data_IF_284700555544
#
_entry.id   IF_284700555544
#
_cell.length_a   1.000
_cell.length_b   1.000
_cell.length_c   1.000
_cell.angle_alpha   90.00
_cell.angle_beta   90.00
_cell.angle_gamma   90.00
#
_symmetry.space_group_name_H-M   'P 1'
#
loop_
_entity.id
_entity.type
_entity.pdbx_description
1 polymer ?
#
# COMPACT_ATOMS: atom_id res chain seq x y z
N UNK A 1 2.17 42.87 -24.26
CA UNK A 1 0.55 42.23 -23.75
C UNK A 1 0.77 41.22 -22.54
N UNK A 2 0.55 41.48 -21.66
CA UNK A 2 -0.32 40.81 -20.32
C UNK A 2 -0.64 39.50 -20.97
N UNK A 3 -0.65 38.25 -19.94
CA UNK A 3 -1.71 37.46 -19.23
C UNK A 3 -1.09 36.52 -18.37
N UNK A 4 -0.43 36.18 -17.35
CA UNK A 4 -1.50 36.15 -16.19
C UNK A 4 -0.79 34.14 -15.44
N UNK A 5 -0.61 34.32 -14.44
CA UNK A 5 -0.33 32.83 -13.80
C UNK A 5 -1.64 31.95 -13.92
N UNK A 6 -1.31 30.89 -13.86
CA UNK A 6 -1.66 29.78 -12.55
C UNK A 6 -1.39 29.10 -11.84
N UNK A 7 -1.04 29.04 -11.32
CA UNK A 7 -0.75 27.76 -10.42
C UNK A 7 -1.81 27.09 -10.28
N UNK A 8 -2.26 25.91 -10.02
CA UNK A 8 -3.28 25.12 -9.40
C UNK A 8 -2.92 24.04 -8.71
N UNK A 9 -2.15 25.11 -7.09
CA UNK A 9 -2.21 23.71 -6.08
C UNK A 9 -3.55 22.97 -5.35
N UNK A 10 -3.76 22.14 -6.12
CA UNK A 10 -4.26 20.89 -5.36
C UNK A 10 -3.86 20.47 -4.21
N UNK A 11 -4.84 20.63 -3.30
CA UNK A 11 -4.31 20.18 -2.02
C UNK A 11 -5.53 19.08 -1.53
N UNK A 12 -5.50 18.01 -1.43
CA UNK A 12 -6.41 17.20 -0.26
C UNK A 12 -6.14 15.58 -0.85
N UNK A 13 -5.34 15.05 -0.34
CA UNK A 13 -5.14 14.86 1.16
C UNK A 13 -6.77 14.35 1.71
N UNK A 14 -6.98 12.85 1.97
CA UNK A 14 -7.92 12.44 2.20
C UNK A 14 -8.96 11.97 1.67
N UNK A 15 -8.97 10.58 1.29
CA UNK A 15 -10.02 9.72 0.64
C UNK A 15 -10.20 8.99 1.39
N UNK A 16 -10.35 9.04 3.25
CA UNK A 16 -10.50 7.87 4.10
C UNK A 16 -11.85 7.85 3.43
N UNK A 17 -11.89 6.47 3.51
CA UNK A 17 -13.30 5.34 3.26
C UNK A 17 -14.59 6.01 3.90
N UNK A 18 -15.30 6.77 2.63
CA UNK A 18 -16.76 7.66 2.81
C UNK A 18 -17.55 6.02 3.84
N UNK A 19 -17.99 5.84 4.81
CA UNK A 19 -18.89 4.80 5.05
C UNK A 19 -20.61 5.89 4.71
N UNK A 20 -20.82 5.16 3.50
CA UNK A 20 -22.12 5.12 3.25
C UNK A 20 -23.54 4.34 4.41
N UNK A 21 -23.96 5.73 5.06
CA UNK A 21 -25.16 5.12 5.49
C UNK A 21 -26.49 5.05 4.74
N UNK A 22 -26.76 4.14 4.86
CA UNK A 22 -28.41 3.77 4.44
C UNK A 22 -28.90 3.78 5.54
N UNK A 23 -29.79 5.04 5.84
CA UNK A 23 -30.77 5.62 7.12
C UNK A 23 -32.19 4.84 6.93
N UNK A 24 -32.06 3.44 8.01
CA UNK A 24 -33.31 3.02 8.02
C UNK A 24 -33.53 3.63 9.38
N UNK A 25 -35.34 4.12 9.15
CA UNK A 25 -35.98 4.82 10.02
C UNK A 25 -36.19 3.73 11.44
N UNK A 26 -35.62 4.15 12.53
CA UNK A 26 -35.83 3.65 13.91
C UNK A 26 -35.29 3.98 15.07
N UNK A 27 -35.93 4.32 16.25
CA UNK A 27 -35.07 5.02 17.12
C UNK A 27 -34.61 3.85 18.27
N UNK A 28 -33.41 3.41 17.97
CA UNK A 28 -32.55 2.89 19.35
C UNK A 28 -31.74 1.58 18.38
N UNK A 29 -31.55 1.59 17.03
CA UNK A 29 -30.42 0.73 16.40
C UNK A 29 -28.85 0.85 16.45
N UNK A 30 -28.22 0.27 17.02
CA UNK A 30 -26.83 0.94 16.79
C UNK A 30 -26.59 0.11 15.67
N UNK A 31 -26.74 1.03 14.20
CA UNK A 31 -26.04 0.31 13.00
C UNK A 31 -25.10 -0.55 12.77
N UNK A 32 -24.90 -1.62 12.78
CA UNK A 32 -23.48 -2.51 12.67
C UNK A 32 -22.75 -1.62 11.79
N UNK A 33 -21.32 -1.06 11.45
CA UNK A 33 -20.70 -0.83 10.53
C UNK A 33 -20.54 -2.36 9.22
N UNK A 34 -20.73 -1.87 8.05
CA UNK A 34 -20.99 -3.08 7.14
C UNK A 34 -20.12 -2.83 5.94
N UNK A 35 -19.20 -3.62 6.32
CA UNK A 35 -17.95 -3.10 6.18
C UNK A 35 -18.05 -4.38 4.35
N UNK A 36 -17.88 -3.48 2.98
CA UNK A 36 -17.38 -4.33 2.10
C UNK A 36 -16.54 -5.44 1.97
N UNK A 37 -16.63 -6.68 1.13
CA UNK A 37 -15.52 -7.33 0.93
C UNK A 37 -14.06 -6.93 0.65
N UNK A 38 -12.97 -6.04 1.09
CA UNK A 38 -11.90 -6.10 0.57
C UNK A 38 -11.26 -6.88 -0.32
N UNK A 39 -10.76 -6.70 -1.43
CA UNK A 39 -10.53 -7.45 -2.21
C UNK A 39 -8.86 -7.62 -1.96
N UNK A 40 -8.27 -8.48 -2.50
CA UNK A 40 -6.55 -8.71 -2.11
C UNK A 40 -5.57 -8.00 -2.58
N UNK A 41 -6.08 -7.21 -3.62
CA UNK A 41 -5.11 -6.15 -4.32
C UNK A 41 -5.23 -4.97 -3.17
N UNK A 42 -6.26 -4.56 -2.79
CA UNK A 42 -6.74 -3.76 -1.59
C UNK A 42 -5.92 -3.89 -0.51
N UNK A 43 -5.85 -5.26 0.39
CA UNK A 43 -4.93 -5.50 1.35
C UNK A 43 -3.63 -5.02 1.39
N UNK A 44 -3.18 -5.13 0.32
CA UNK A 44 -1.43 -4.83 0.14
C UNK A 44 -1.37 -3.33 -0.07
N UNK A 45 -2.07 -2.50 -0.54
CA UNK A 45 -2.32 -1.05 -0.84
C UNK A 45 -2.05 -0.99 -2.30
N UNK A 46 -2.83 -2.39 -3.03
CA UNK A 46 -3.58 -1.75 -4.13
C UNK A 46 -1.62 -2.10 -5.62
N UNK A 47 -0.22 -1.67 -5.11
CA UNK A 47 0.97 -0.59 -5.63
C UNK A 47 2.09 -1.42 -4.84
N UNK A 48 3.18 -1.80 -5.92
CA UNK A 48 4.61 -2.74 -5.62
C UNK A 48 5.06 -1.49 -4.48
N UNK A 49 5.34 -2.46 -3.38
CA UNK A 49 6.24 -2.00 -2.89
C UNK A 49 7.79 -1.67 -2.57
N UNK A 50 8.50 -0.93 -2.90
CA UNK A 50 10.07 -0.82 -3.02
C UNK A 50 10.75 -0.95 -1.76
N UNK A 51 11.74 -1.24 -1.20
CA UNK A 51 12.91 -1.22 0.40
C UNK A 51 13.89 -1.27 -0.45
N UNK A 52 15.00 -0.39 -0.12
CA UNK A 52 16.42 -0.15 -0.23
C UNK A 52 17.10 -0.68 0.98
N UNK A 53 17.98 -2.09 1.18
CA UNK A 53 18.69 -2.62 2.25
C UNK A 53 19.82 -2.55 2.05
N UNK A 54 20.50 -1.48 2.40
CA UNK A 54 22.00 -0.98 2.49
C UNK A 54 22.86 -2.55 3.08
N UNK A 55 23.78 -3.16 1.98
CA UNK A 55 24.68 -4.23 2.65
C UNK A 55 26.48 -3.72 2.85
N UNK A 56 26.75 -4.20 3.97
CA UNK A 56 27.89 -3.68 4.40
C UNK A 56 28.69 -4.29 3.68
N UNK A 57 30.45 -3.89 3.12
CA UNK A 57 31.40 -4.27 2.57
C UNK A 57 31.69 -6.16 2.74
N UNK A 58 32.04 -6.17 3.99
CA UNK A 58 32.33 -7.32 4.68
C UNK A 58 31.52 -8.91 4.41
N UNK A 59 29.93 -8.20 4.22
CA UNK A 59 28.59 -9.14 4.00
C UNK A 59 28.67 -9.26 2.63
N UNK A 60 28.91 -8.26 1.62
CA UNK A 60 28.88 -8.70 0.62
C UNK A 60 29.17 -10.35 -0.29
N UNK A 61 30.08 -9.93 0.06
CA UNK A 61 31.10 -11.59 -0.53
C UNK A 61 30.08 -13.07 0.35
N UNK A 62 29.51 -12.83 1.51
CA UNK A 62 29.45 -14.03 1.76
C UNK A 62 27.62 -13.61 0.79
N UNK A 63 27.22 -12.95 0.96
CA UNK A 63 25.72 -12.42 0.42
C UNK A 63 25.91 -13.20 -1.20
N UNK A 64 26.84 -12.79 -1.56
CA UNK A 64 27.05 -13.26 -3.52
C UNK A 64 26.91 -14.94 -3.23
N UNK A 65 28.07 -15.35 -2.34
CA UNK A 65 28.01 -16.91 -2.49
C UNK A 65 26.69 -17.91 -2.44
N UNK A 66 25.97 -17.12 -1.56
CA UNK A 66 24.66 -17.72 -0.81
C UNK A 66 23.35 -17.03 -1.17
N UNK A 67 23.43 -16.39 -2.24
CA UNK A 67 22.14 -15.37 -2.78
C UNK A 67 21.17 -16.66 -3.33
N UNK A 68 21.46 -17.75 -4.08
CA UNK A 68 20.61 -18.49 -4.49
C UNK A 68 19.82 -19.05 -3.48
N UNK A 69 20.47 -19.34 -2.25
CA UNK A 69 19.88 -20.64 -1.45
C UNK A 69 18.23 -19.54 -0.22
N UNK A 70 19.10 -18.26 -0.85
CA UNK A 70 18.43 -16.77 -0.08
C UNK A 70 17.02 -16.43 -0.83
N UNK A 71 17.21 -16.62 -2.28
CA UNK A 71 16.37 -15.66 -3.11
C UNK A 71 14.87 -16.68 -3.65
N UNK A 72 15.59 -18.09 -3.38
CA UNK A 72 14.66 -19.28 -3.84
C UNK A 72 13.62 -19.36 -3.07
N UNK A 73 13.67 -19.66 -1.53
CA UNK A 73 12.44 -19.58 -0.51
C UNK A 73 11.64 -18.47 -0.86
N UNK A 74 12.32 -17.20 -0.86
CA UNK A 74 11.82 -16.05 -0.28
C UNK A 74 10.28 -15.68 -2.15
N UNK A 75 11.28 -15.90 -2.93
CA UNK A 75 10.39 -16.01 -4.46
C UNK A 75 9.06 -16.95 -3.67
N UNK A 76 9.39 -18.06 -3.35
CA UNK A 76 8.39 -19.16 -3.58
C UNK A 76 7.36 -19.03 -2.53
N UNK A 77 7.86 -18.94 -1.33
CA UNK A 77 7.09 -18.77 -0.27
C UNK A 77 6.16 -17.95 -0.24
N UNK A 78 7.23 -16.08 -0.23
CA UNK A 78 6.55 -14.73 0.07
C UNK A 78 6.14 -14.53 -1.01
N UNK A 79 6.71 -14.59 -2.49
CA UNK A 79 6.00 -14.03 -3.77
C UNK A 79 6.61 -12.43 -3.24
N UNK A 80 8.04 -12.42 -3.05
CA UNK A 80 8.68 -11.41 -3.20
C UNK A 80 9.60 -11.34 -4.08
N UNK A 81 9.78 -10.23 -4.36
CA UNK A 81 10.95 -9.42 -5.67
C UNK A 81 12.13 -9.46 -4.91
N UNK A 82 13.22 -9.49 -5.26
CA UNK A 82 14.73 -9.32 -4.68
C UNK A 82 15.49 -8.54 -5.54
#
# INVERSE_FOLDING_TARGET
>A
MKVERAVTATSAGSSFSQMVVDHATGPGAVEKPRFDALMPSEMSGGRPQFRKVPVPQHRFAPLKRYWMEICTPVYEHMKVDI
#
